data_IF_589986425379
#
_entry.id   IF_589986425379
#
_cell.length_a   1.000
_cell.length_b   1.000
_cell.length_c   1.000
_cell.angle_alpha   90.00
_cell.angle_beta   90.00
_cell.angle_gamma   90.00
#
_symmetry.space_group_name_H-M   'P 1'
#
loop_
_entity.id
_entity.type
_entity.pdbx_description
1 polymer ?
#
# COMPACT_ATOMS: atom_id res chain seq x y z
N UNK A 1 -4.84 -17.35 -16.93
CA UNK A 1 -5.00 -15.68 -16.27
C UNK A 1 -4.23 -15.67 -15.40
N UNK A 2 -2.95 -15.66 -15.56
CA UNK A 2 -2.77 -15.13 -14.59
C UNK A 2 -2.41 -13.81 -14.33
N UNK A 3 -2.09 -13.29 -13.01
CA UNK A 3 -2.03 -11.96 -12.74
C UNK A 3 -0.81 -11.65 -11.79
N UNK A 4 -0.09 -11.22 -11.97
CA UNK A 4 1.24 -11.11 -10.75
C UNK A 4 0.82 -9.45 -10.60
N UNK A 5 1.29 -9.43 -9.03
CA UNK A 5 0.89 -8.07 -8.18
C UNK A 5 2.06 -7.63 -7.43
N UNK A 6 2.51 -6.66 -7.65
CA UNK A 6 3.74 -5.75 -6.69
C UNK A 6 2.51 -4.39 -5.61
N UNK A 7 3.06 -4.77 -4.57
CA UNK A 7 2.35 -3.88 -3.65
C UNK A 7 2.70 -3.83 -2.61
N UNK A 8 2.48 -2.72 -1.35
CA UNK A 8 3.23 -2.59 -0.12
C UNK A 8 3.03 -3.30 0.57
N UNK A 9 4.51 -3.73 0.56
CA UNK A 9 5.02 -4.69 1.74
C UNK A 9 4.89 -4.60 3.41
N UNK A 10 4.05 -4.92 3.68
CA UNK A 10 3.51 -3.92 5.43
C UNK A 10 4.86 -4.94 5.87
N UNK A 11 4.85 -5.77 5.49
CA UNK A 11 5.42 -6.28 6.48
C UNK A 11 7.02 -6.22 6.84
N UNK A 12 7.86 -5.83 5.97
CA UNK A 12 9.17 -4.85 5.73
C UNK A 12 8.87 -3.33 5.97
N UNK A 13 7.41 -2.83 5.84
CA UNK A 13 6.97 -1.49 6.15
C UNK A 13 6.91 -1.54 7.66
N UNK A 14 6.70 -2.70 8.49
CA UNK A 14 6.52 -3.12 9.87
C UNK A 14 8.15 -3.20 10.37
N UNK A 15 8.45 -3.66 9.72
CA UNK A 15 10.30 -4.04 9.99
C UNK A 15 10.91 -2.83 10.16
N UNK A 16 10.87 -2.03 9.12
CA UNK A 16 11.49 -0.60 8.93
C UNK A 16 11.46 0.37 10.18
N UNK A 17 9.83 0.37 10.42
CA UNK A 17 9.65 1.25 11.71
C UNK A 17 10.33 1.02 12.92
N UNK A 18 9.85 -0.44 13.09
CA UNK A 18 10.49 -1.45 14.24
C UNK A 18 11.84 -0.72 14.30
N UNK A 19 12.72 -1.08 13.22
CA UNK A 19 14.42 -0.68 13.49
C UNK A 19 14.52 0.73 13.11
N UNK A 20 13.76 1.57 12.95
CA UNK A 20 13.75 3.71 13.26
C UNK A 20 13.33 3.45 14.64
N UNK A 21 12.72 3.02 15.09
CA UNK A 21 11.70 3.54 16.59
C UNK A 21 12.79 2.53 17.31
N UNK A 22 13.86 1.79 17.24
CA UNK A 22 14.36 0.62 18.55
C UNK A 22 13.57 -0.17 18.85
N UNK A 23 12.69 -0.77 18.57
CA UNK A 23 11.43 -1.58 19.35
C UNK A 23 12.19 -2.42 19.30
N UNK A 24 12.34 -3.45 20.38
CA UNK A 24 12.51 -5.05 20.59
C UNK A 24 11.48 -5.98 19.55
N UNK A 25 12.60 -6.69 18.93
CA UNK A 25 12.17 -7.51 17.86
C UNK A 25 10.61 -8.07 18.39
N UNK A 26 9.30 -8.46 17.39
CA UNK A 26 8.14 -8.55 17.70
C UNK A 26 7.58 -7.82 18.40
N UNK A 27 8.56 -6.86 18.95
CA UNK A 27 6.89 -5.42 19.43
C UNK A 27 6.35 -4.42 18.53
N UNK A 28 6.70 -4.58 17.07
CA UNK A 28 5.77 -3.75 16.54
C UNK A 28 5.42 -5.09 15.47
N UNK A 29 3.43 -5.07 15.87
CA UNK A 29 2.54 -5.94 15.57
C UNK A 29 1.66 -5.54 14.26
N UNK A 30 1.16 -6.75 14.07
CA UNK A 30 -0.42 -6.38 13.10
C UNK A 30 -1.36 -6.13 14.21
N UNK A 31 -1.92 -4.89 14.05
CA UNK A 31 -3.19 -4.61 14.83
C UNK A 31 -4.67 -5.48 14.84
N UNK A 32 -4.47 -6.23 13.43
CA UNK A 32 -5.32 -7.38 13.07
C UNK A 32 -5.14 -8.53 13.84
N UNK A 33 -4.12 -8.89 14.20
CA UNK A 33 -3.61 -10.32 14.47
C UNK A 33 -3.88 -10.41 15.38
N UNK A 34 -4.05 -12.06 15.42
CA UNK A 34 -5.28 -12.54 17.09
C UNK A 34 -3.84 -13.27 17.81
N UNK A 35 -2.75 -12.58 18.11
CA UNK A 35 -1.62 -12.96 18.99
C UNK A 35 -2.04 -12.05 20.44
N UNK A 36 -1.71 -12.57 21.47
CA UNK A 36 -1.23 -12.05 22.97
C UNK A 36 -0.66 -10.92 22.41
N UNK A 37 -1.20 -9.47 23.25
CA UNK A 37 -0.08 -8.13 23.39
C UNK A 37 1.39 -8.89 23.78
N UNK A 38 2.02 -8.52 23.43
CA UNK A 38 3.26 -8.12 23.73
C UNK A 38 3.63 -7.25 25.24
N UNK A 39 4.53 -8.26 25.99
CA UNK A 39 4.41 -7.60 27.07
C UNK A 39 5.04 -6.04 27.73
N UNK A 40 4.66 -5.03 28.24
CA UNK A 40 5.98 -3.97 28.61
C UNK A 40 5.11 -2.95 26.94
N UNK A 41 6.18 -1.92 26.70
CA UNK A 41 5.87 -1.26 25.71
C UNK A 41 6.23 -1.67 24.17
N UNK A 42 5.01 -1.33 23.61
CA UNK A 42 4.85 -2.18 22.23
C UNK A 42 4.19 -1.11 21.44
N UNK A 43 4.24 -1.60 19.99
CA UNK A 43 3.13 -0.41 19.27
C UNK A 43 2.45 -1.50 18.23
N UNK A 44 1.52 -1.21 17.45
CA UNK A 44 0.53 -2.08 16.66
C UNK A 44 0.55 -1.03 14.89
N UNK A 45 0.43 -1.40 14.09
CA UNK A 45 0.30 -0.70 12.69
C UNK A 45 -0.54 -1.53 12.51
N UNK A 46 -1.88 -1.05 11.71
CA UNK A 46 -3.16 -0.76 11.12
C UNK A 46 -3.14 0.12 9.75
N UNK A 47 -3.85 -0.76 8.57
CA UNK A 47 -4.37 0.13 7.34
C UNK A 47 -5.59 0.35 7.76
N UNK A 48 -5.67 1.40 7.59
CA UNK A 48 -7.21 2.09 8.08
C UNK A 48 -7.87 2.44 6.70
N UNK A 49 -7.24 2.60 5.68
CA UNK A 49 -7.44 2.79 4.36
C UNK A 49 -6.38 3.45 2.95
N UNK A 50 -6.94 2.76 2.00
CA UNK A 50 -6.04 3.16 0.84
C UNK A 50 -7.01 3.60 -0.84
N UNK A 51 -6.14 4.85 -0.87
CA UNK A 51 -6.61 5.45 -2.38
C UNK A 51 -6.08 5.08 -3.42
N UNK A 52 -6.81 5.20 -4.65
CA UNK A 52 -5.54 5.90 -5.92
C UNK A 52 -5.37 6.90 -5.84
N UNK A 53 -4.19 7.85 -6.12
CA UNK A 53 -4.17 8.85 -6.39
C UNK A 53 -3.55 8.95 -8.30
N UNK A 54 -5.24 9.55 -8.72
CA UNK A 54 -5.40 10.21 -9.68
C UNK A 54 -5.58 9.11 -10.55
N UNK A 55 -5.46 8.94 -12.15
CA UNK A 55 -5.65 7.69 -12.72
C UNK A 55 -4.70 6.74 -13.14
N UNK A 56 -4.77 5.31 -12.77
CA UNK A 56 -4.30 4.64 -13.72
C UNK A 56 -3.27 4.45 -14.69
N UNK A 57 -2.12 3.99 -15.03
CA UNK A 57 -1.58 4.26 -16.46
C UNK A 57 -1.77 2.53 -16.82
N UNK A 58 -2.04 2.15 -17.80
CA UNK A 58 -1.83 0.77 -18.64
C UNK A 58 -0.64 1.16 -19.95
N UNK A 59 0.06 0.21 -19.91
CA UNK A 59 1.20 -0.24 -20.61
C UNK A 59 1.25 -1.82 -21.20
N UNK A 60 0.59 -1.84 -22.57
CA UNK A 60 0.68 -3.58 -23.30
C UNK A 60 1.74 -3.90 -23.99
N UNK A 61 2.33 -4.35 -23.60
CA UNK A 61 3.32 -5.45 -24.17
C UNK A 61 2.67 -6.36 -25.31
N UNK A 62 3.04 -6.19 -26.47
CA UNK A 62 2.38 -7.09 -27.73
C UNK A 62 2.83 -8.19 -27.94
N UNK A 63 4.93 -8.06 -27.44
CA UNK A 63 5.39 -9.36 -27.95
C UNK A 63 5.43 -10.77 -26.64
N UNK A 64 4.83 -9.52 -25.43
CA UNK A 64 4.70 -10.83 -24.18
C UNK A 64 3.21 -11.02 -24.02
N UNK A 65 2.12 -10.49 -24.68
CA UNK A 65 0.69 -10.67 -24.31
C UNK A 65 0.35 -10.16 -23.07
N UNK A 66 1.18 -8.98 -22.60
CA UNK A 66 0.66 -8.53 -21.15
C UNK A 66 0.61 -6.88 -21.36
N UNK A 67 -0.96 -6.68 -20.12
CA UNK A 67 -0.86 -5.39 -19.48
C UNK A 67 -0.28 -5.33 -18.52
N UNK A 68 0.30 -4.47 -18.35
CA UNK A 68 0.93 -3.54 -17.18
C UNK A 68 -0.09 -2.52 -16.32
N UNK A 69 -0.55 -2.65 -15.27
CA UNK A 69 -1.56 -1.42 -14.77
C UNK A 69 0.02 -1.33 -13.60
N UNK A 70 -0.12 0.01 -14.00
CA UNK A 70 0.43 0.86 -12.21
C UNK A 70 -0.71 2.24 -11.67
N UNK A 71 -0.35 1.88 -10.50
CA UNK A 71 -1.32 2.71 -9.86
C UNK A 71 -0.32 3.67 -9.05
N UNK A 72 -0.98 4.85 -8.36
CA UNK A 72 -0.09 5.57 -7.58
C UNK A 72 -1.17 5.02 -6.62
N UNK A 73 -0.89 5.04 -5.09
CA UNK A 73 -1.63 4.71 -4.20
C UNK A 73 -1.11 5.81 -2.85
N UNK A 74 -2.18 6.39 -1.92
CA UNK A 74 -1.91 6.68 -0.36
C UNK A 74 -2.68 6.07 0.33
N UNK A 75 -2.11 5.30 1.37
CA UNK A 75 -2.30 4.70 2.05
C UNK A 75 -2.19 5.22 4.01
N UNK A 76 -3.47 5.27 4.30
CA UNK A 76 -3.53 5.74 5.51
C UNK A 76 -3.11 4.27 6.92
N UNK A 77 -2.12 4.86 7.77
CA UNK A 77 -2.28 3.77 8.74
C UNK A 77 -2.23 4.58 10.18
N UNK A 78 -2.41 3.87 11.04
CA UNK A 78 -2.78 4.36 12.34
C UNK A 78 -1.35 3.41 12.70
N UNK A 79 -0.25 4.05 13.49
CA UNK A 79 0.58 3.63 14.26
C UNK A 79 0.12 3.65 15.97
N UNK A 80 -0.11 2.69 16.28
CA UNK A 80 -0.78 2.68 17.43
C UNK A 80 0.56 2.53 19.00
N UNK A 81 0.72 2.93 19.91
CA UNK A 81 1.48 2.86 20.89
C UNK A 81 1.03 2.58 22.14
N UNK A 82 1.74 1.62 22.79
CA UNK A 82 0.70 0.71 23.91
C UNK A 82 1.72 0.15 25.13
N UNK A 83 1.31 0.47 26.24
CA UNK A 83 2.00 0.47 27.65
C UNK A 83 2.68 1.42 28.40
N UNK A 84 3.13 1.48 29.17
CA UNK A 84 4.16 2.64 29.93
C UNK A 84 5.38 3.52 28.98
N UNK A 85 4.60 4.49 28.92
CA UNK A 85 5.48 5.09 27.92
C UNK A 85 4.75 5.48 26.66
N UNK A 86 3.88 4.96 26.00
CA UNK A 86 3.09 4.78 24.85
C UNK A 86 3.36 6.75 24.16
N UNK A 87 2.51 7.32 24.54
CA UNK A 87 2.73 8.51 24.59
C UNK A 87 3.75 9.28 24.08
N UNK A 88 5.10 9.05 24.81
CA UNK A 88 6.54 9.57 24.57
C UNK A 88 6.86 8.77 23.24
N UNK A 89 7.03 7.77 23.29
CA UNK A 89 7.23 6.80 22.13
C UNK A 89 6.42 7.51 20.98
N UNK A 90 4.95 7.71 20.82
CA UNK A 90 4.64 8.26 19.80
C UNK A 90 5.05 9.95 19.65
N UNK A 91 5.71 10.56 20.40
CA UNK A 91 5.94 11.89 20.23
C UNK A 91 7.18 11.62 19.36
N UNK A 92 8.35 10.26 20.02
CA UNK A 92 9.67 10.31 19.51
C UNK A 92 9.40 9.65 18.30
N UNK A 93 8.84 8.94 17.72
CA UNK A 93 8.50 8.25 16.55
C UNK A 93 7.82 9.25 14.98
N UNK A 94 7.43 10.32 16.01
CA UNK A 94 6.76 11.51 14.88
C UNK A 94 7.95 12.13 14.72
N UNK A 95 9.06 12.79 15.42
CA UNK A 95 9.99 13.33 15.28
C UNK A 95 11.28 12.17 14.64
N UNK A 96 11.29 11.09 14.61
CA UNK A 96 12.12 10.01 14.12
C UNK A 96 12.04 9.96 12.43
N UNK A 97 10.97 9.87 12.32
CA UNK A 97 10.04 9.54 11.02
C UNK A 97 10.44 10.68 10.11
N UNK A 98 10.91 11.68 10.43
CA UNK A 98 11.13 13.28 9.84
C UNK A 98 12.44 13.00 9.68
N UNK A 99 13.45 12.28 10.36
CA UNK A 99 14.73 12.31 9.94
C UNK A 99 15.08 11.52 8.66
N UNK A 100 16.10 11.87 7.89
CA UNK A 100 16.55 11.69 6.40
C UNK A 100 16.94 10.31 6.86
N UNK A 101 17.62 9.71 7.94
CA UNK A 101 17.77 8.17 7.88
C UNK A 101 16.05 7.52 7.55
N UNK A 102 15.41 7.67 8.21
CA UNK A 102 13.88 7.10 8.51
C UNK A 102 13.51 7.51 6.33
N UNK A 103 13.12 8.65 6.69
CA UNK A 103 12.98 8.78 4.88
C UNK A 103 13.61 8.20 3.68
N UNK A 104 14.80 8.17 3.80
CA UNK A 104 15.79 7.16 3.08
C UNK A 104 15.62 5.75 3.62
N UNK A 105 15.01 5.17 4.42
CA UNK A 105 14.82 4.02 4.78
C UNK A 105 13.36 3.29 4.06
N UNK A 106 12.53 4.31 3.93
CA UNK A 106 11.14 3.98 3.73
C UNK A 106 10.85 3.93 1.93
N UNK A 107 12.13 5.10 1.22
CA UNK A 107 12.06 5.06 -0.04
C UNK A 107 12.45 4.43 -0.59
N UNK A 108 13.71 3.08 0.10
CA UNK A 108 14.52 2.23 -0.24
C UNK A 108 13.11 0.90 -0.49
N UNK A 109 11.94 1.01 0.35
CA UNK A 109 10.99 0.02 0.08
C UNK A 109 9.94 0.71 -1.03
N UNK A 110 10.12 1.57 -1.84
CA UNK A 110 9.25 2.53 -2.79
C UNK A 110 7.80 3.34 -2.09
N UNK A 111 8.30 3.89 -0.74
CA UNK A 111 7.11 4.08 0.29
C UNK A 111 7.88 5.91 0.48
N UNK A 112 6.98 6.80 0.62
CA UNK A 112 7.49 8.20 0.33
C UNK A 112 6.17 8.42 2.12
N UNK A 113 6.57 8.96 2.89
CA UNK A 113 5.90 9.81 4.13
C UNK A 113 5.41 11.18 3.72
N UNK A 114 4.25 11.06 2.92
CA UNK A 114 4.00 12.94 2.63
C UNK A 114 3.62 13.57 3.74
N UNK A 115 2.65 13.20 4.35
CA UNK A 115 2.41 13.30 5.91
C UNK A 115 2.14 12.46 7.26
N UNK A 116 1.89 13.34 7.90
CA UNK A 116 1.63 12.13 9.48
C UNK A 116 0.41 13.33 10.16
N UNK A 117 -0.79 13.01 10.75
CA UNK A 117 -1.84 13.62 11.70
C UNK A 117 -1.21 14.07 13.34
N UNK A 118 -1.28 15.19 13.86
CA UNK A 118 -1.49 15.04 15.27
C UNK A 118 -1.52 13.82 16.05
N UNK A 119 -0.77 13.98 17.02
CA UNK A 119 -0.69 12.44 17.91
C UNK A 119 -2.12 12.37 18.75
N UNK A 120 -2.91 11.65 18.47
CA UNK A 120 -3.71 11.29 20.00
C UNK A 120 -3.52 10.70 21.32
N UNK A 121 -3.83 11.26 21.94
CA UNK A 121 -3.50 10.99 23.42
C UNK A 121 -4.83 9.71 23.38
N UNK A 122 -4.72 8.21 23.79
CA UNK A 122 -5.81 7.54 23.68
C UNK A 122 -5.79 6.65 25.01
N UNK A 123 -5.06 7.44 26.18
CA UNK A 123 -4.81 6.75 27.61
C UNK A 123 -6.18 6.86 28.20
N UNK A 124 -6.32 5.83 29.51
CA UNK A 124 -7.45 5.70 29.70
C UNK A 124 -7.08 4.38 30.62
N UNK A 125 -8.31 5.11 32.33
CA UNK A 125 -7.70 3.79 32.97
C UNK A 125 -9.54 3.34 32.87
N UNK A 126 -8.93 1.74 33.07
CA UNK A 126 -10.04 0.90 32.86
C UNK A 126 -10.13 -0.17 34.07
N UNK A 127 -10.91 -0.18 34.90
CA UNK A 127 -10.63 -1.14 35.77
C UNK A 127 -10.13 -0.44 36.73
N UNK A 128 -9.73 0.32 37.01
CA UNK A 128 -8.91 1.07 38.17
C UNK A 128 -7.12 0.55 37.28
N UNK A 129 -7.11 0.23 36.25
CA UNK A 129 -5.79 0.29 35.74
C UNK A 129 -5.49 1.27 34.73
N UNK A 130 -4.80 2.07 34.72
CA UNK A 130 -4.10 2.87 34.14
C UNK A 130 -3.81 1.93 32.60
N UNK A 131 -4.37 2.12 31.49
CA UNK A 131 -3.39 1.61 30.17
C UNK A 131 -3.57 3.21 28.87
N UNK A 132 -2.09 3.08 28.80
CA UNK A 132 -1.39 3.90 28.31
C UNK A 132 -1.25 3.83 26.78
N UNK A 133 -2.20 4.51 26.11
CA UNK A 133 -1.99 4.00 24.75
C UNK A 133 -1.77 5.44 23.41
N UNK A 134 -1.25 5.77 22.69
CA UNK A 134 -1.15 6.84 21.86
C UNK A 134 -1.49 6.03 20.26
N UNK A 135 -1.98 7.15 19.79
CA UNK A 135 -2.02 7.02 17.34
C UNK A 135 -1.56 8.15 17.16
N UNK A 136 -0.39 7.48 15.89
CA UNK A 136 0.00 8.33 15.34
C UNK A 136 -0.26 7.65 13.77
N UNK A 137 -1.15 8.71 12.73
CA UNK A 137 -1.32 8.49 11.89
C UNK A 137 -0.44 9.18 10.52
N UNK A 138 -0.10 8.03 10.18
CA UNK A 138 1.09 7.72 9.01
C UNK A 138 0.31 8.15 7.44
N UNK A 139 0.54 9.09 6.44
CA UNK A 139 0.23 8.61 5.54
C UNK A 139 1.18 8.61 4.69
N UNK A 140 1.38 7.28 3.63
CA UNK A 140 2.08 6.92 2.75
C UNK A 140 1.55 6.76 1.51
N UNK A 141 2.82 7.35 0.31
CA UNK A 141 2.08 7.41 -1.11
C UNK A 141 2.92 6.21 -1.37
N UNK A 142 2.79 5.08 -2.16
CA UNK A 142 3.51 3.76 -2.79
C UNK A 142 2.66 3.82 -4.21
N UNK A 143 3.53 2.77 -5.15
CA UNK A 143 2.99 1.72 -6.23
C UNK A 143 2.03 0.73 -6.07
N UNK A 144 1.17 0.46 -6.64
CA UNK A 144 0.63 -0.35 -6.74
C UNK A 144 0.68 -1.11 -8.35
N UNK A 145 1.11 -2.25 -8.77
CA UNK A 145 1.80 -2.68 -10.23
C UNK A 145 0.71 -4.22 -10.32
N UNK A 146 -0.35 -4.22 -11.22
CA UNK A 146 -0.60 -5.62 -11.54
C UNK A 146 -0.08 -5.68 -12.63
N UNK A 147 0.32 -7.14 -13.40
CA UNK A 147 0.47 -7.46 -14.90
C UNK A 147 -0.55 -8.54 -15.06
N UNK A 148 -1.32 -8.32 -16.04
CA UNK A 148 -2.15 -8.86 -16.70
C UNK A 148 -1.73 -9.89 -17.92
N UNK A 149 -2.09 -11.08 -18.04
CA UNK A 149 -1.90 -11.60 -19.51
C UNK A 149 -3.53 -10.85 -20.35
N UNK A 150 -2.79 -10.42 -21.54
CA UNK A 150 -3.71 -9.96 -22.76
C UNK A 150 -3.26 -10.25 -23.73
N UNK A 151 -3.76 -11.18 -24.33
CA UNK A 151 -3.76 -11.82 -25.53
C UNK A 151 -4.00 -10.86 -26.70
N UNK A 152 -2.90 -10.81 -27.80
CA UNK A 152 -3.66 -9.80 -29.02
C UNK A 152 -4.57 -10.15 -29.78
N UNK A 153 -5.08 -8.93 -29.80
CA UNK A 153 -6.18 -9.84 -31.15
C UNK A 153 -5.71 -9.91 -32.44
N UNK A 154 -5.53 -11.08 -32.85
CA UNK A 154 -4.75 -11.94 -34.06
C UNK A 154 -5.80 -11.68 -35.34
N UNK A 155 -7.37 -11.13 -35.21
CA UNK A 155 -7.53 -11.01 -36.54
C UNK A 155 -8.80 -10.60 -36.01
N UNK A 156 -9.54 -9.55 -36.98
CA UNK A 156 -11.24 -9.22 -36.90
C UNK A 156 -11.47 -9.39 -38.28
N UNK A 157 -13.12 -9.88 -37.82
CA UNK A 157 -13.87 -10.07 -39.07
C UNK A 157 -15.15 -8.11 -38.78
N UNK A 158 -14.81 -7.64 -39.91
CA UNK A 158 -15.94 -6.68 -40.23
C UNK A 158 -16.99 -6.85 -40.72
N UNK A 159 -18.15 -6.93 -41.28
CA UNK A 159 -19.28 -7.36 -41.89
C UNK A 159 -19.99 -5.48 -41.88
N UNK A 160 -20.14 -5.41 -43.30
CA UNK A 160 -20.96 -4.11 -43.34
C UNK A 160 -22.13 -4.47 -44.31
N UNK A 161 -23.36 -4.07 -44.39
CA UNK A 161 -24.55 -3.99 -44.64
C UNK A 161 -25.19 -3.12 -45.25
N UNK A 162 -25.61 -2.80 -46.35
CA UNK A 162 -26.00 -2.08 -47.04
C UNK A 162 -27.52 -1.77 -46.75
N UNK A 163 -28.20 -0.54 -46.65
CA UNK A 163 -29.55 -0.38 -47.08
C UNK A 163 -30.01 -1.00 -48.05
N UNK A 164 -29.66 -1.01 -48.85
CA UNK A 164 -29.81 -1.81 -50.18
C UNK A 164 -29.44 -3.21 -50.29
N UNK A 165 -29.56 -4.17 -49.04
CA UNK A 165 -29.11 -5.24 -48.39
C UNK A 165 -28.18 -6.21 -49.08
N UNK A 166 -26.98 -5.47 -49.95
CA UNK A 166 -25.70 -5.85 -49.71
C UNK A 166 -24.74 -5.71 -48.48
N UNK A 167 -24.59 -7.23 -48.31
CA UNK A 167 -23.01 -7.94 -47.15
C UNK A 167 -21.79 -7.30 -47.29
N UNK A 168 -21.15 -7.38 -46.93
CA UNK A 168 -19.25 -7.36 -47.76
C UNK A 168 -18.59 -7.47 -46.26
N UNK A 169 -17.91 -8.87 -46.24
CA UNK A 169 -16.70 -9.13 -45.28
C UNK A 169 -15.64 -9.47 -45.89
N UNK A 170 -14.83 -8.51 -44.67
CA UNK A 170 -13.59 -8.08 -44.74
C UNK A 170 -13.35 -9.12 -43.39
N UNK A 171 -11.50 -9.73 -43.50
CA UNK A 171 -10.37 -9.97 -42.21
C UNK A 171 -9.75 -8.78 -42.09
N UNK A 172 -9.72 -8.52 -41.67
CA UNK A 172 -8.70 -7.22 -40.63
C UNK A 172 -7.59 -8.11 -40.25
N UNK A 173 -6.07 -8.47 -40.33
CA UNK A 173 -5.07 -9.04 -40.01
C UNK A 173 -4.23 -7.48 -39.41
N UNK A 174 -3.71 -8.02 -37.74
CA UNK A 174 -2.59 -6.90 -37.33
C UNK A 174 -1.66 -7.13 -38.41
N UNK A 175 -1.01 -6.01 -38.59
CA UNK A 175 0.29 -5.74 -39.02
C UNK A 175 1.51 -6.24 -38.54
N UNK A 176 2.36 -6.90 -39.01
CA UNK A 176 3.85 -6.69 -38.17
C UNK A 176 4.47 -5.77 -38.29
N UNK A 177 4.88 -5.88 -37.14
CA UNK A 177 5.91 -4.70 -36.30
C UNK A 177 6.30 -5.07 -35.41
#
# INVERSE_FOLDING_TARGET
MSITATRLDVAALREALRSLLELPAGALVAADQAAAPPAGLYASLREQQSAEVGVSRREFNGNGERETVVTACETTFHLITHGPGALDLAHDARSILQSSRALDRLRRLGVALPRMKPIDNLSAVEAGVAKEQARLELVLAHGHQVVLEQKRIASSVVTAHTDTGLTATLTVNPTET
#
